data_IF_398324505976
#
_entry.id   IF_398324505976
#
_cell.length_a   1.000
_cell.length_b   1.000
_cell.length_c   1.000
_cell.angle_alpha   90.00
_cell.angle_beta   90.00
_cell.angle_gamma   90.00
#
_symmetry.space_group_name_H-M   'P 1'
#
loop_
_entity.id
_entity.type
_entity.pdbx_description
1 polymer ?
#
# COMPACT_ATOMS: atom_id res chain seq x y z
N UNK A 1 9.00 20.90 18.73
CA UNK A 1 9.55 20.98 17.38
C UNK A 1 8.29 21.37 16.55
N UNK A 2 8.51 22.50 16.00
CA UNK A 2 7.50 23.18 15.47
C UNK A 2 7.21 22.54 13.86
N UNK A 3 6.47 21.86 13.77
CA UNK A 3 6.25 21.74 11.93
C UNK A 3 5.48 23.17 11.45
N UNK A 4 6.69 23.73 10.66
CA UNK A 4 6.82 24.88 10.08
C UNK A 4 7.31 25.22 8.97
N UNK A 5 6.35 23.97 7.50
CA UNK A 5 6.89 24.62 6.20
C UNK A 5 5.34 24.68 5.51
N UNK A 6 4.77 25.78 5.62
CA UNK A 6 3.77 26.28 5.03
C UNK A 6 4.16 27.49 4.25
N UNK A 7 4.32 26.66 2.83
CA UNK A 7 4.75 27.38 1.98
C UNK A 7 3.35 28.28 1.06
N UNK A 8 3.83 29.62 1.51
CA UNK A 8 2.63 30.76 0.64
C UNK A 8 2.48 30.29 -0.51
N UNK A 9 1.44 28.86 -0.47
CA UNK A 9 0.50 28.81 -1.94
C UNK A 9 -0.64 29.89 -1.73
N UNK A 10 -0.04 31.03 -2.88
CA UNK A 10 -1.19 31.76 -3.67
C UNK A 10 -3.11 31.92 -3.42
N UNK A 11 -3.21 32.88 -2.49
CA UNK A 11 -4.66 32.52 -2.40
C UNK A 11 -5.54 32.78 -3.36
N UNK A 12 -5.02 33.43 -4.29
CA UNK A 12 -6.23 33.49 -5.43
C UNK A 12 -6.01 32.22 -6.35
N UNK A 13 -5.46 30.88 -6.08
CA UNK A 13 -5.15 29.92 -6.89
C UNK A 13 -6.08 29.08 -5.90
N UNK A 14 -6.81 29.76 -5.18
CA UNK A 14 -7.46 28.54 -3.67
C UNK A 14 -8.96 28.74 -4.22
N UNK A 15 -9.73 29.98 -4.26
CA UNK A 15 -10.73 30.30 -4.78
C UNK A 15 -11.39 29.64 -6.21
N UNK A 16 -10.71 29.56 -7.12
CA UNK A 16 -11.25 28.45 -8.54
C UNK A 16 -10.86 27.32 -8.09
N UNK A 17 -10.40 26.66 -7.24
CA UNK A 17 -10.26 25.15 -7.17
C UNK A 17 -11.76 24.56 -6.17
N UNK A 18 -12.54 25.42 -5.65
CA UNK A 18 -13.85 24.81 -5.22
C UNK A 18 -14.84 25.17 -6.19
N UNK A 19 -14.89 25.90 -7.40
CA UNK A 19 -15.70 25.28 -8.66
C UNK A 19 -15.49 23.45 -9.11
N UNK A 20 -14.35 22.99 -8.96
CA UNK A 20 -14.13 21.85 -9.58
C UNK A 20 -14.00 20.76 -8.44
N UNK A 21 -14.25 20.69 -7.17
CA UNK A 21 -14.73 20.34 -6.62
C UNK A 21 -15.81 19.04 -7.46
N UNK A 22 -15.82 17.45 -6.60
CA UNK A 22 -16.86 16.85 -7.41
C UNK A 22 -18.00 17.00 -6.24
N UNK A 23 -19.52 17.00 -6.90
CA UNK A 23 -20.63 16.99 -6.27
C UNK A 23 -21.82 15.99 -6.44
N UNK A 24 -22.19 15.77 -5.66
CA UNK A 24 -23.68 14.87 -6.30
C UNK A 24 -24.16 15.67 -7.05
N UNK A 25 -24.51 16.55 -6.71
CA UNK A 25 -25.44 17.82 -7.82
C UNK A 25 -24.68 18.00 -9.45
N UNK A 26 -23.59 18.30 -9.52
CA UNK A 26 -22.86 18.44 -10.70
C UNK A 26 -22.90 16.91 -11.44
N UNK A 27 -22.71 15.57 -10.71
CA UNK A 27 -23.27 14.30 -11.18
C UNK A 27 -24.43 14.36 -11.85
N UNK A 28 -25.13 14.60 -11.17
CA UNK A 28 -27.14 14.57 -11.55
C UNK A 28 -27.63 15.01 -12.13
N UNK A 29 -26.76 16.18 -12.73
CA UNK A 29 -26.72 17.02 -13.70
C UNK A 29 -26.66 16.51 -14.79
N UNK A 30 -25.14 15.93 -14.77
CA UNK A 30 -24.68 15.39 -16.71
C UNK A 30 -25.48 14.25 -16.62
N UNK A 31 -26.18 13.17 -15.97
CA UNK A 31 -27.05 12.48 -16.26
C UNK A 31 -28.54 12.18 -16.09
N UNK A 32 -28.88 13.37 -16.05
CA UNK A 32 -30.22 14.29 -16.13
C UNK A 32 -30.63 14.42 -17.81
N UNK A 33 -28.80 15.04 -18.25
CA UNK A 33 -28.83 15.42 -19.66
C UNK A 33 -28.86 14.20 -20.39
N UNK A 34 -28.40 13.25 -20.14
CA UNK A 34 -28.06 12.27 -20.55
C UNK A 34 -29.08 11.06 -21.49
N UNK A 35 -28.77 11.36 -22.70
CA UNK A 35 -29.82 10.05 -23.43
C UNK A 35 -29.52 8.93 -23.32
N UNK A 36 -28.60 8.19 -23.10
CA UNK A 36 -28.14 6.90 -22.50
C UNK A 36 -26.27 7.10 -21.88
N UNK A 37 -26.25 6.02 -20.75
CA UNK A 37 -25.14 5.84 -20.09
C UNK A 37 -24.76 4.13 -20.40
N UNK A 38 -23.80 3.87 -20.84
CA UNK A 38 -23.24 2.84 -21.39
C UNK A 38 -21.97 2.55 -20.03
N UNK A 39 -21.89 1.34 -19.11
CA UNK A 39 -20.77 0.74 -18.26
C UNK A 39 -20.14 -0.23 -19.06
N UNK A 40 -19.10 -0.50 -18.94
CA UNK A 40 -18.22 -1.37 -20.01
C UNK A 40 -17.30 -1.58 -18.66
N UNK A 41 -17.14 -3.24 -18.38
CA UNK A 41 -16.18 -3.63 -17.50
C UNK A 41 -14.71 -3.88 -18.04
N UNK A 42 -14.30 -2.57 -18.62
CA UNK A 42 -13.26 -2.11 -19.25
C UNK A 42 -12.35 -0.68 -17.94
N UNK A 43 -11.23 -0.68 -18.17
CA UNK A 43 -10.18 0.11 -17.93
C UNK A 43 -10.88 1.55 -19.01
N UNK A 44 -10.45 2.77 -18.56
CA UNK A 44 -10.81 3.94 -19.71
C UNK A 44 -9.85 3.24 -21.32
N UNK A 45 -9.03 3.04 -21.06
CA UNK A 45 -8.12 2.58 -22.66
C UNK A 45 -8.93 1.42 -23.40
N UNK A 46 -9.60 0.55 -22.95
CA UNK A 46 -10.11 -0.29 -23.44
C UNK A 46 -11.38 -0.76 -23.37
N UNK A 47 -12.45 0.30 -22.76
CA UNK A 47 -13.63 0.10 -22.73
C UNK A 47 -14.28 0.64 -23.95
N UNK A 48 -13.58 1.06 -25.31
CA UNK A 48 -13.95 0.83 -27.01
C UNK A 48 -14.32 -0.69 -27.18
N UNK A 49 -13.77 -1.45 -26.52
CA UNK A 49 -13.74 -3.17 -27.04
C UNK A 49 -14.97 -3.65 -27.09
N UNK A 50 -15.05 -4.49 -28.18
CA UNK A 50 -16.77 -4.79 -28.40
C UNK A 50 -17.02 -6.49 -27.81
N UNK A 51 -15.58 -6.80 -26.88
CA UNK A 51 -15.87 -7.89 -26.40
C UNK A 51 -16.51 -8.30 -25.40
N UNK A 52 -16.19 -7.28 -23.94
CA UNK A 52 -15.97 -6.82 -22.85
C UNK A 52 -17.78 -6.98 -22.51
N UNK A 53 -18.06 -7.01 -21.52
CA UNK A 53 -19.11 -6.95 -20.75
C UNK A 53 -19.26 -5.62 -20.69
N UNK A 54 -21.16 -5.86 -20.94
CA UNK A 54 -21.45 -4.04 -21.13
C UNK A 54 -23.01 -3.87 -20.76
N UNK A 55 -23.14 -2.44 -20.19
CA UNK A 55 -24.40 -2.27 -18.99
C UNK A 55 -25.02 -1.13 -20.13
N UNK A 56 -25.97 -1.18 -20.66
CA UNK A 56 -26.83 0.25 -21.46
C UNK A 56 -28.25 0.27 -20.53
N UNK A 57 -28.16 1.55 -20.50
CA UNK A 57 -29.29 2.15 -19.23
C UNK A 57 -29.78 3.39 -19.71
N UNK A 58 -31.04 3.41 -19.60
CA UNK A 58 -31.79 4.31 -20.27
C UNK A 58 -32.76 4.99 -19.22
N UNK A 59 -33.46 6.15 -19.39
CA UNK A 59 -34.81 6.92 -18.91
C UNK A 59 -34.33 6.25 -17.26
N UNK A 60 -35.75 5.72 -17.03
CA UNK A 60 -35.87 5.92 -15.42
C UNK A 60 -34.63 4.94 -14.89
N UNK A 61 -33.62 4.24 -15.44
CA UNK A 61 -32.52 3.25 -14.94
C UNK A 61 -31.33 4.16 -15.27
N UNK A 62 -31.36 5.12 -15.66
CA UNK A 62 -30.54 6.37 -15.68
C UNK A 62 -30.36 6.95 -14.58
N UNK A 63 -31.96 7.50 -13.78
CA UNK A 63 -31.98 8.56 -12.24
C UNK A 63 -32.13 7.51 -11.48
N UNK A 64 -32.15 5.59 -11.96
CA UNK A 64 -31.62 4.71 -10.48
C UNK A 64 -29.88 5.25 -10.74
N UNK A 65 -29.47 4.86 -11.71
CA UNK A 65 -27.77 4.72 -11.79
C UNK A 65 -27.65 6.28 -11.26
N UNK A 66 -28.02 7.43 -11.04
CA UNK A 66 -27.57 8.88 -10.81
C UNK A 66 -27.70 8.98 -9.18
N UNK A 67 -28.92 8.13 -8.15
CA UNK A 67 -28.79 7.62 -6.84
C UNK A 67 -27.62 6.68 -6.51
N UNK A 68 -27.44 5.85 -6.95
CA UNK A 68 -26.15 5.01 -6.52
C UNK A 68 -25.18 5.67 -6.64
N UNK A 69 -25.04 6.41 -7.76
CA UNK A 69 -23.25 7.24 -7.99
C UNK A 69 -23.66 8.02 -7.18
N UNK A 70 -24.38 8.41 -6.13
CA UNK A 70 -24.16 9.70 -5.09
C UNK A 70 -23.10 9.30 -4.21
N UNK A 71 -22.52 10.72 -4.46
CA UNK A 71 -20.42 11.28 -3.64
C UNK A 71 -20.66 11.86 -2.47
N UNK A 72 -20.01 11.64 -1.50
CA UNK A 72 -19.52 12.30 -0.27
C UNK A 72 -19.09 13.76 -1.33
N UNK A 73 -19.51 15.10 -1.07
CA UNK A 73 -19.22 15.95 -1.61
C UNK A 73 -17.99 16.66 -1.10
N UNK A 74 -17.53 17.59 -2.30
CA UNK A 74 -15.97 18.29 -1.75
C UNK A 74 -14.78 17.07 -2.12
N UNK A 75 -14.58 15.91 -2.29
CA UNK A 75 -13.74 14.86 -2.59
C UNK A 75 -13.31 14.47 -1.76
N UNK A 76 -12.47 13.17 -1.93
CA UNK A 76 -11.81 12.34 -0.94
C UNK A 76 -10.61 13.06 -1.13
N UNK A 77 -9.88 13.59 -2.10
CA UNK A 77 -8.49 13.83 -2.43
C UNK A 77 -7.74 12.51 -2.36
N UNK A 78 -8.14 11.28 -2.83
CA UNK A 78 -7.34 9.76 -3.04
C UNK A 78 -6.57 10.63 -3.90
N UNK A 79 -5.12 10.10 -3.91
CA UNK A 79 -3.95 10.14 -4.90
C UNK A 79 -3.40 8.86 -5.34
N UNK A 80 -4.34 7.94 -5.75
CA UNK A 80 -3.70 7.00 -5.67
C UNK A 80 -3.48 6.82 -7.36
N UNK A 81 -2.69 6.54 -8.21
CA UNK A 81 -2.61 6.44 -9.64
C UNK A 81 -3.44 5.51 -10.26
N UNK A 82 -4.02 4.39 -9.98
CA UNK A 82 -5.05 3.60 -10.90
C UNK A 82 -6.23 4.13 -11.34
N UNK A 83 -6.31 3.94 -13.06
CA UNK A 83 -7.02 4.54 -13.64
C UNK A 83 -8.89 3.84 -12.84
N UNK A 84 -9.09 3.40 -12.43
CA UNK A 84 -10.10 2.59 -12.37
C UNK A 84 -11.15 1.75 -13.31
N UNK A 85 -11.92 0.89 -12.94
CA UNK A 85 -13.01 0.23 -13.42
C UNK A 85 -14.00 -0.15 -12.55
N UNK A 86 -15.29 -0.63 -13.19
CA UNK A 86 -15.70 -0.10 -14.60
C UNK A 86 -15.46 1.27 -15.39
N UNK A 87 -15.75 0.90 -16.33
CA UNK A 87 -15.96 2.37 -16.54
C UNK A 87 -17.56 3.04 -17.05
N UNK A 88 -17.84 4.05 -17.35
CA UNK A 88 -19.31 4.80 -17.06
C UNK A 88 -18.61 5.69 -18.39
N UNK A 89 -19.58 5.55 -19.33
CA UNK A 89 -19.67 6.75 -20.69
C UNK A 89 -20.70 7.44 -20.56
N UNK A 90 -21.04 8.46 -20.29
CA UNK A 90 -22.63 9.01 -20.07
C UNK A 90 -22.40 9.74 -21.84
N UNK A 91 -23.44 9.40 -22.62
CA UNK A 91 -23.80 10.07 -23.80
C UNK A 91 -25.03 11.11 -23.97
N UNK A 92 -24.47 11.84 -24.78
CA UNK A 92 -25.82 13.38 -24.96
C UNK A 92 -26.73 12.80 -25.77
N UNK A 93 -27.93 13.34 -26.63
CA UNK A 93 -28.88 13.18 -27.27
C UNK A 93 -28.27 12.94 -28.90
N UNK A 94 -27.33 13.83 -29.23
CA UNK A 94 -26.43 14.17 -30.38
C UNK A 94 -25.74 12.55 -30.54
N UNK A 95 -25.84 11.78 -29.56
CA UNK A 95 -25.13 10.52 -29.54
C UNK A 95 -23.22 10.39 -28.80
N UNK A 96 -22.88 11.56 -28.80
CA UNK A 96 -21.84 12.18 -28.57
C UNK A 96 -21.20 11.87 -26.87
N UNK A 97 -19.81 11.54 -26.32
CA UNK A 97 -20.05 11.16 -25.04
C UNK A 97 -19.71 12.79 -24.79
N UNK A 98 -20.70 13.07 -23.28
CA UNK A 98 -20.78 14.06 -22.30
C UNK A 98 -19.92 14.09 -21.64
N UNK A 99 -19.39 12.38 -21.03
CA UNK A 99 -18.59 12.26 -19.42
C UNK A 99 -18.13 11.34 -20.17
N UNK A 100 -16.73 11.04 -19.25
CA UNK A 100 -16.53 9.59 -18.78
C UNK A 100 -15.94 9.52 -17.05
N UNK A 101 -16.25 8.50 -16.82
CA UNK A 101 -16.42 8.15 -15.33
C UNK A 101 -15.86 6.94 -15.20
N UNK A 102 -14.81 6.18 -14.09
CA UNK A 102 -14.40 4.93 -13.77
C UNK A 102 -14.59 4.74 -12.18
N UNK A 103 -14.65 3.85 -11.73
CA UNK A 103 -14.97 3.33 -10.55
C UNK A 103 -13.90 2.76 -9.82
N UNK A 104 -12.90 4.09 -8.63
CA UNK A 104 -12.00 3.89 -7.92
C UNK A 104 -11.83 2.82 -7.29
N UNK A 105 -10.97 1.96 -6.90
CA UNK A 105 -11.24 0.83 -5.93
C UNK A 105 -12.61 0.48 -5.23
N UNK A 106 -13.63 0.24 -6.01
CA UNK A 106 -15.16 0.21 -5.74
C UNK A 106 -15.41 1.05 -4.34
N UNK A 107 -14.87 2.21 -4.58
CA UNK A 107 -15.62 2.92 -3.46
C UNK A 107 -15.74 4.38 -3.90
N UNK A 108 -15.06 4.79 -5.20
CA UNK A 108 -14.81 6.28 -5.12
C UNK A 108 -15.41 6.45 -6.68
N UNK A 109 -15.32 7.24 -7.46
CA UNK A 109 -15.41 7.40 -8.59
C UNK A 109 -14.64 8.74 -8.84
N UNK A 110 -13.54 8.74 -10.19
CA UNK A 110 -13.00 8.81 -10.89
C UNK A 110 -13.21 9.61 -12.39
N UNK A 111 -13.02 10.74 -12.57
CA UNK A 111 -12.89 12.02 -13.57
C UNK A 111 -14.54 12.81 -13.34
N UNK A 112 -14.51 13.35 -12.24
CA UNK A 112 -15.26 14.02 -11.84
C UNK A 112 -14.81 15.28 -11.75
N UNK A 113 -14.18 16.39 -11.95
CA UNK A 113 -13.28 17.36 -12.05
C UNK A 113 -11.35 16.53 -11.77
N UNK A 114 -11.06 17.31 -11.06
CA UNK A 114 -9.65 17.06 -10.95
C UNK A 114 -9.61 16.35 -9.60
N UNK A 115 -10.90 15.59 -9.12
CA UNK A 115 -10.33 14.78 -7.82
C UNK A 115 -11.53 13.70 -7.53
N UNK A 116 -11.06 12.17 -7.16
CA UNK A 116 -11.63 11.52 -6.54
C UNK A 116 -12.90 11.50 -6.10
N UNK A 117 -14.06 11.39 -6.09
CA UNK A 117 -14.91 11.12 -5.04
C UNK A 117 -15.60 9.80 -4.35
N UNK A 118 -15.61 10.10 -3.42
CA UNK A 118 -15.80 8.85 -2.72
C UNK A 118 -17.64 8.86 -2.90
N UNK A 119 -17.78 7.29 -3.21
CA UNK A 119 -19.03 6.72 -3.48
C UNK A 119 -19.61 6.75 -1.49
N UNK A 120 -21.16 7.60 -1.53
CA UNK A 120 -22.27 7.29 -0.15
C UNK A 120 -22.92 5.95 -0.30
N UNK A 121 -22.72 5.61 -1.44
CA UNK A 121 -23.04 3.92 -1.03
C UNK A 121 -22.28 2.61 -2.47
N UNK A 122 -20.76 2.41 -2.06
CA UNK A 122 -20.11 1.90 -3.03
C UNK A 122 -20.79 0.50 -3.45
N UNK A 123 -21.15 -0.41 -2.26
CA UNK A 123 -21.43 -1.57 -2.31
C UNK A 123 -22.86 -1.61 -2.61
N UNK A 124 -23.88 -0.57 -2.36
CA UNK A 124 -25.35 -0.81 -3.71
C UNK A 124 -24.77 -0.52 -4.47
N UNK A 125 -24.18 0.18 -5.70
CA UNK A 125 -23.47 0.39 -6.64
C UNK A 125 -23.17 -0.80 -7.45
N UNK A 126 -22.14 -1.25 -6.28
CA UNK A 126 -22.04 -2.81 -7.50
C UNK A 126 -22.95 -4.17 -7.00
N UNK A 127 -23.89 -4.63 -6.16
CA UNK A 127 -24.63 -5.16 -6.37
C UNK A 127 -25.52 -4.98 -7.20
N UNK A 128 -26.07 -3.75 -7.61
CA UNK A 128 -26.86 -3.12 -8.57
C UNK A 128 -26.48 -3.51 -9.90
N UNK A 129 -24.99 -3.39 -9.96
CA UNK A 129 -24.51 -3.81 -11.29
C UNK A 129 -24.39 -5.10 -11.85
N UNK A 130 -23.99 -6.22 -10.26
CA UNK A 130 -24.46 -7.81 -10.66
C UNK A 130 -25.51 -8.14 -10.72
N UNK A 131 -27.03 -7.40 -10.69
CA UNK A 131 -28.27 -7.64 -10.68
C UNK A 131 -28.10 -7.40 -11.96
N UNK A 132 -27.14 -6.73 -12.89
CA UNK A 132 -27.57 -6.69 -14.28
C UNK A 132 -26.69 -7.41 -15.26
N UNK A 133 -25.57 -8.49 -14.92
CA UNK A 133 -24.78 -8.84 -15.44
C UNK A 133 -23.70 -8.22 -15.45
N UNK A 134 -23.20 -7.39 -14.72
CA UNK A 134 -21.97 -6.70 -14.47
C UNK A 134 -21.18 -7.12 -12.99
N UNK A 135 -20.46 -8.33 -13.27
CA UNK A 135 -20.42 -9.00 -11.80
C UNK A 135 -19.05 -9.26 -11.33
N UNK A 136 -17.89 -8.30 -12.32
CA UNK A 136 -16.56 -8.27 -11.96
C UNK A 136 -16.07 -6.93 -10.98
N UNK A 137 -17.59 -5.99 -10.97
CA UNK A 137 -17.15 -4.84 -9.76
C UNK A 137 -17.28 -5.52 -8.34
N UNK A 138 -18.35 -6.25 -8.28
CA UNK A 138 -18.64 -7.68 -7.23
C UNK A 138 -17.30 -8.09 -6.60
N UNK A 139 -16.56 -8.64 -7.26
CA UNK A 139 -15.89 -9.82 -7.55
C UNK A 139 -14.53 -9.24 -6.80
N UNK A 140 -13.88 -8.10 -7.92
CA UNK A 140 -13.09 -6.65 -7.19
C UNK A 140 -13.38 -6.12 -5.60
N UNK A 141 -14.73 -6.13 -5.53
CA UNK A 141 -14.89 -6.03 -4.22
C UNK A 141 -14.46 -6.91 -3.12
N UNK A 142 -14.95 -7.90 -2.94
CA UNK A 142 -14.68 -9.25 -2.36
C UNK A 142 -13.05 -9.37 -2.18
N UNK A 143 -12.45 -9.65 -3.46
CA UNK A 143 -10.98 -9.45 -3.39
C UNK A 143 -10.34 -7.96 -2.58
N UNK A 144 -10.41 -6.62 -2.51
CA UNK A 144 -10.16 -5.99 -2.02
C UNK A 144 -10.40 -5.97 0.17
N UNK A 145 -11.40 -6.30 -0.02
CA UNK A 145 -12.23 -6.70 1.36
C UNK A 145 -11.32 -7.55 1.97
N UNK A 146 -11.13 -8.99 1.36
CA UNK A 146 -9.90 -9.82 1.98
C UNK A 146 -8.41 -9.80 2.10
N UNK A 147 -8.01 -8.63 1.25
CA UNK A 147 -6.90 -7.91 1.06
C UNK A 147 -6.90 -6.89 2.36
N UNK A 148 -7.54 -6.28 2.68
CA UNK A 148 -8.00 -5.46 3.77
C UNK A 148 -8.04 -6.30 4.84
N UNK A 149 -8.77 -7.13 5.02
CA UNK A 149 -9.07 -7.97 6.23
C UNK A 149 -7.47 -8.87 6.14
N UNK A 150 -6.81 -9.38 5.86
CA UNK A 150 -5.26 -9.68 5.43
C UNK A 150 -4.09 -8.61 6.16
N UNK A 151 -4.08 -7.43 5.57
CA UNK A 151 -3.57 -6.32 6.23
C UNK A 151 -3.79 -5.88 7.70
N UNK A 152 -4.75 -6.06 7.87
CA UNK A 152 -5.29 -5.71 9.53
C UNK A 152 -4.89 -6.74 10.03
N UNK A 153 -5.09 -8.21 9.94
CA UNK A 153 -4.18 -8.99 10.82
C UNK A 153 -2.56 -9.20 10.50
N UNK A 154 -2.41 -8.79 9.53
CA UNK A 154 -1.39 -8.52 9.35
C UNK A 154 -0.43 -7.70 10.58
N UNK A 155 -0.97 -6.29 10.11
CA UNK A 155 -1.07 -5.11 11.47
C UNK A 155 -0.89 -5.94 12.73
N UNK A 156 -2.18 -6.14 13.26
CA UNK A 156 -2.68 -7.06 14.62
C UNK A 156 -1.07 -7.83 14.74
N UNK A 157 -0.83 -8.92 14.32
CA UNK A 157 0.56 -9.42 14.40
C UNK A 157 1.41 -8.90 14.59
N UNK A 158 2.14 -8.31 13.93
CA UNK A 158 3.16 -7.09 13.58
C UNK A 158 3.40 -6.14 15.74
N UNK A 159 2.25 -5.52 15.57
CA UNK A 159 1.59 -4.99 16.69
C UNK A 159 1.79 -6.18 18.24
N UNK A 160 1.24 -7.42 18.01
CA UNK A 160 1.66 -8.48 19.38
C UNK A 160 3.02 -9.04 19.00
N UNK A 161 3.84 -8.92 18.11
CA UNK A 161 4.82 -9.67 18.04
C UNK A 161 6.16 -8.05 18.48
N UNK A 162 5.26 -6.95 19.01
CA UNK A 162 6.53 -5.84 19.69
C UNK A 162 6.85 -6.69 20.83
N UNK A 163 7.89 -5.86 21.59
CA UNK A 163 9.05 -6.55 22.40
C UNK A 163 7.71 -5.67 23.56
N UNK A 164 8.52 -6.53 24.44
CA UNK A 164 8.01 -6.01 26.16
C UNK A 164 8.08 -4.28 26.18
N UNK A 165 7.27 -3.84 26.43
CA UNK A 165 7.40 -2.29 26.86
C UNK A 165 6.35 -1.43 25.58
N UNK A 166 7.05 -2.34 24.51
CA UNK A 166 6.80 -1.67 22.95
C UNK A 166 5.26 -1.52 22.32
N UNK A 167 4.28 -2.18 23.04
CA UNK A 167 3.43 -2.48 22.24
C UNK A 167 2.24 -1.47 21.59
N UNK A 168 2.25 -0.26 22.51
CA UNK A 168 1.94 0.80 22.22
C UNK A 168 2.01 1.63 20.98
N UNK A 169 3.41 2.18 21.31
CA UNK A 169 4.38 2.86 20.27
C UNK A 169 4.40 1.88 19.14
N UNK A 170 4.46 0.11 19.15
CA UNK A 170 4.32 -0.26 17.92
C UNK A 170 3.06 0.01 17.33
N UNK A 171 1.48 -0.11 18.10
CA UNK A 171 0.25 0.37 17.75
C UNK A 171 0.26 1.75 16.82
N UNK A 172 1.08 2.96 17.78
CA UNK A 172 0.90 4.12 17.06
C UNK A 172 1.43 4.47 15.82
N UNK A 173 2.25 3.69 15.57
CA UNK A 173 3.23 3.28 14.16
C UNK A 173 2.47 2.66 13.25
N UNK A 174 2.18 1.61 13.33
CA UNK A 174 1.28 0.62 12.37
C UNK A 174 -0.02 1.36 12.67
N UNK A 175 -0.56 2.75 13.00
CA UNK A 175 -1.95 3.06 12.52
C UNK A 175 -2.25 3.57 10.98
N UNK A 176 -3.12 2.53 10.77
CA UNK A 176 -3.78 2.86 8.93
C UNK A 176 -3.39 4.46 8.55
N UNK A 177 -2.85 4.97 7.37
CA UNK A 177 -3.58 6.10 6.78
C UNK A 177 -5.04 6.39 7.03
N UNK A 178 -5.19 8.10 7.26
CA UNK A 178 -6.33 8.71 7.67
C UNK A 178 -6.57 9.40 5.82
N UNK A 179 -7.80 10.09 5.73
CA UNK A 179 -8.01 11.40 4.82
C UNK A 179 -7.31 11.83 4.70
N UNK A 180 -6.61 13.05 6.08
CA UNK A 180 -5.61 13.90 5.83
C UNK A 180 -4.23 13.24 6.46
N UNK A 181 -3.27 13.34 4.66
CA UNK A 181 -2.27 12.42 4.86
C UNK A 181 -1.02 13.40 5.60
N UNK A 182 -1.00 14.77 5.59
CA UNK A 182 -0.15 15.84 6.23
C UNK A 182 -0.61 15.45 7.57
N UNK A 183 -0.99 15.18 8.17
CA UNK A 183 -1.50 15.39 9.84
C UNK A 183 -1.04 13.74 10.16
N UNK A 184 -1.47 12.88 9.19
CA UNK A 184 -0.60 11.48 9.38
C UNK A 184 0.87 11.51 8.90
N UNK A 185 1.31 11.75 8.00
CA UNK A 185 2.90 11.76 7.82
C UNK A 185 3.31 12.26 9.33
N UNK A 186 3.02 13.71 9.21
CA UNK A 186 3.35 14.34 10.93
C UNK A 186 3.25 13.21 12.14
N UNK A 187 2.06 12.46 12.14
CA UNK A 187 2.18 11.87 13.39
C UNK A 187 2.65 10.51 13.41
N UNK A 188 2.36 9.90 12.15
CA UNK A 188 3.72 8.67 12.04
C UNK A 188 5.65 8.85 11.98
N UNK A 189 5.79 10.04 11.96
CA UNK A 189 7.28 10.54 12.30
C UNK A 189 7.30 10.97 13.93
N UNK A 190 6.86 11.47 14.45
CA UNK A 190 6.86 11.60 15.75
C UNK A 190 6.30 10.73 16.30
N UNK A 191 5.59 9.12 16.20
CA UNK A 191 5.53 7.51 16.32
C UNK A 191 6.46 7.30 16.75
N UNK A 192 7.18 7.18 14.99
CA UNK A 192 8.96 6.60 14.47
C UNK A 192 9.69 6.85 16.10
N UNK A 193 9.98 8.08 15.97
CA UNK A 193 10.81 8.56 17.13
C UNK A 193 10.48 8.14 18.49
N UNK A 194 9.31 8.34 19.40
CA UNK A 194 8.88 7.57 20.36
C UNK A 194 9.19 6.11 20.21
N UNK A 195 9.09 5.32 19.15
CA UNK A 195 9.15 3.71 19.10
C UNK A 195 10.72 3.91 19.54
N UNK A 196 11.52 4.31 18.50
CA UNK A 196 12.69 4.29 18.94
C UNK A 196 13.62 4.91 20.27
N UNK A 197 12.81 5.91 20.49
CA UNK A 197 13.66 6.22 21.73
C UNK A 197 13.24 5.22 22.93
N UNK A 198 11.72 4.85 23.01
CA UNK A 198 11.30 3.78 24.05
C UNK A 198 11.83 2.56 23.73
N UNK A 199 12.67 2.09 22.92
CA UNK A 199 13.80 1.19 22.11
C UNK A 199 14.89 0.72 23.11
N UNK A 200 15.33 2.50 22.84
CA UNK A 200 16.76 2.47 23.44
C UNK A 200 16.61 2.51 24.71
N UNK A 201 15.73 2.85 25.86
CA UNK A 201 15.69 2.91 27.14
C UNK A 201 15.51 1.83 27.72
N UNK A 202 14.37 0.76 26.91
CA UNK A 202 13.95 -0.36 27.75
C UNK A 202 15.35 -1.49 27.00
N UNK A 203 15.93 -1.37 25.90
CA UNK A 203 17.56 -2.55 25.78
C UNK A 203 18.76 -0.87 25.06
N UNK A 204 19.02 -1.00 26.80
CA UNK A 204 20.12 0.15 26.43
C UNK A 204 21.57 -0.75 25.85
N UNK A 205 21.80 -2.39 26.00
CA UNK A 205 22.33 -2.75 25.23
C UNK A 205 22.35 -3.23 23.39
N UNK A 206 23.06 -2.85 23.15
CA UNK A 206 23.50 -3.01 21.82
C UNK A 206 23.31 -4.23 20.81
N UNK A 207 23.55 -5.46 21.67
CA UNK A 207 23.05 -6.72 20.92
C UNK A 207 22.24 -7.45 21.57
N UNK A 208 21.92 -7.19 22.86
CA UNK A 208 20.20 -7.28 22.93
C UNK A 208 19.46 -6.77 22.28
N UNK A 209 19.56 -5.51 22.01
CA UNK A 209 18.79 -4.43 21.45
C UNK A 209 18.61 -5.13 19.85
N UNK A 210 19.58 -5.05 19.58
CA UNK A 210 19.99 -5.46 17.41
C UNK A 210 18.95 -6.92 17.37
N UNK A 211 19.19 -8.18 18.97
CA UNK A 211 18.84 -9.90 18.13
C UNK A 211 17.56 -9.18 18.33
N UNK A 212 16.74 -8.35 19.19
CA UNK A 212 15.31 -8.08 19.35
C UNK A 212 14.84 -7.54 17.98
N UNK A 213 15.21 -6.53 17.52
CA UNK A 213 14.64 -5.98 16.36
C UNK A 213 14.89 -7.00 15.37
N UNK A 214 16.28 -7.91 15.10
CA UNK A 214 16.17 -9.26 13.95
C UNK A 214 14.38 -9.82 14.31
N UNK A 215 14.32 -10.26 15.69
CA UNK A 215 13.45 -11.12 16.17
C UNK A 215 12.20 -10.32 15.67
N UNK A 216 11.87 -8.73 15.83
CA UNK A 216 10.49 -8.22 15.68
C UNK A 216 10.36 -8.09 13.86
N UNK A 217 11.29 -7.65 13.51
CA UNK A 217 11.52 -7.74 11.63
C UNK A 217 11.29 -9.09 11.12
N UNK A 218 11.92 -9.97 12.35
CA UNK A 218 11.35 -11.73 11.35
C UNK A 218 10.11 -11.70 10.90
N UNK A 219 9.45 -11.36 12.23
CA UNK A 219 7.55 -11.74 12.00
C UNK A 219 6.78 -11.53 10.98
N UNK A 220 7.78 -10.20 10.23
CA UNK A 220 6.82 -9.79 8.83
C UNK A 220 7.77 -10.52 7.97
N UNK A 221 8.69 -11.28 7.47
CA UNK A 221 9.92 -11.89 6.78
C UNK A 221 9.35 -12.68 5.65
N UNK A 222 8.58 -13.75 6.35
CA UNK A 222 8.34 -14.82 5.77
C UNK A 222 6.75 -14.87 5.08
N UNK A 223 6.72 -13.62 4.89
CA UNK A 223 5.29 -13.17 4.11
C UNK A 223 5.25 -13.28 2.02
N UNK A 224 4.44 -13.78 1.89
CA UNK A 224 4.47 -13.89 0.15
C UNK A 224 3.48 -13.25 -0.35
N UNK A 225 3.29 -12.06 0.35
CA UNK A 225 2.44 -10.76 -0.24
C UNK A 225 2.24 -9.94 0.33
N UNK A 226 2.23 -8.77 -0.42
CA UNK A 226 2.24 -7.12 -0.03
C UNK A 226 3.06 -6.93 0.16
N UNK A 227 4.61 -6.50 0.18
CA UNK A 227 6.04 -6.00 0.11
C UNK A 227 6.00 -5.54 1.84
N UNK A 228 6.78 -4.57 2.24
CA UNK A 228 7.19 -4.20 3.65
C UNK A 228 6.30 -3.10 4.03
N UNK A 229 5.34 -3.42 4.65
CA UNK A 229 4.77 -1.85 5.43
C UNK A 229 5.59 -0.57 5.85
N UNK A 230 4.43 0.51 5.74
CA UNK A 230 5.25 1.55 6.56
C UNK A 230 6.05 1.30 7.88
N UNK A 231 5.41 0.31 8.53
CA UNK A 231 5.73 -0.13 10.40
C UNK A 231 6.66 -0.86 10.17
N UNK A 232 7.28 -1.58 8.93
CA UNK A 232 7.93 -2.81 9.05
C UNK A 232 9.50 -1.70 9.18
N UNK A 233 9.03 -1.03 8.19
CA UNK A 233 10.47 0.29 7.30
C UNK A 233 10.95 0.96 8.83
N UNK A 234 10.16 0.77 9.82
CA UNK A 234 10.40 1.34 11.60
C UNK A 234 11.26 0.73 11.91
N UNK A 235 11.24 -0.71 11.89
CA UNK A 235 12.34 -1.34 12.90
C UNK A 235 13.36 -1.90 11.77
N UNK A 236 13.26 -1.89 10.47
CA UNK A 236 14.30 -2.08 9.59
C UNK A 236 15.09 -0.27 9.43
N UNK A 237 14.65 0.66 10.09
CA UNK A 237 15.90 1.84 9.80
C UNK A 237 16.19 2.16 11.12
N UNK A 238 15.51 1.51 12.32
CA UNK A 238 16.39 1.11 13.56
C UNK A 238 17.46 0.36 13.37
N UNK A 239 17.57 -1.04 12.88
CA UNK A 239 18.26 -1.73 12.43
C UNK A 239 19.65 -0.83 11.51
N UNK A 240 19.29 -0.12 10.50
CA UNK A 240 20.18 0.43 10.12
C UNK A 240 21.08 1.57 10.02
N UNK A 241 20.10 2.15 12.03
CA UNK A 241 20.73 3.47 12.35
C UNK A 241 22.27 3.09 13.23
N UNK A 242 22.16 1.52 13.37
CA UNK A 242 23.38 0.94 14.48
C UNK A 242 24.49 0.80 13.61
N UNK A 243 25.40 0.59 14.14
CA UNK A 243 26.69 0.75 13.58
C UNK A 243 26.83 -0.96 13.24
N UNK A 244 27.60 -1.05 11.84
CA UNK A 244 27.56 -2.43 11.34
C UNK A 244 28.21 -3.36 12.11
N UNK A 245 29.58 -3.02 12.84
CA UNK A 245 29.71 -4.46 13.65
C UNK A 245 29.52 -4.51 14.57
N UNK A 246 28.48 -3.60 14.87
CA UNK A 246 27.55 -4.32 16.31
C UNK A 246 26.36 -5.19 15.44
N UNK A 247 25.70 -4.65 14.71
CA UNK A 247 24.89 -5.75 14.29
C UNK A 247 25.68 -7.33 13.85
N UNK A 248 26.90 -7.49 13.21
CA UNK A 248 27.49 -8.87 13.15
C UNK A 248 27.60 -9.10 14.57
N UNK A 249 28.55 -8.40 15.43
CA UNK A 249 28.38 -9.00 16.87
C UNK A 249 27.17 -9.39 17.19
N UNK A 250 26.08 -8.58 17.14
CA UNK A 250 24.91 -9.24 17.73
C UNK A 250 24.20 -10.98 16.97
N UNK A 251 24.52 -10.88 15.92
CA UNK A 251 24.43 -12.28 15.20
C UNK A 251 25.46 -13.26 15.43
N UNK A 252 26.83 -13.18 16.29
CA UNK A 252 27.42 -13.93 16.51
C UNK A 252 27.67 -13.91 17.69
N UNK A 253 27.18 -13.18 18.39
CA UNK A 253 27.33 -13.49 20.49
C UNK A 253 26.68 -14.96 20.37
N UNK A 254 25.47 -15.45 20.13
CA UNK A 254 24.90 -16.80 20.33
C UNK A 254 24.19 -16.87 18.97
N UNK A 255 23.90 -18.61 18.97
CA UNK A 255 22.99 -18.61 17.91
C UNK A 255 21.80 -17.44 17.59
N UNK A 256 21.07 -17.53 16.40
CA UNK A 256 19.48 -16.76 16.39
C UNK A 256 19.14 -17.86 16.82
N UNK A 257 17.65 -17.13 16.99
CA UNK A 257 16.47 -18.04 16.39
C UNK A 257 15.65 -18.32 15.32
N UNK A 258 14.99 -18.97 14.98
CA UNK A 258 14.72 -19.10 13.45
C UNK A 258 13.99 -17.73 13.18
N UNK A 259 13.35 -17.27 14.07
CA UNK A 259 12.72 -15.79 13.89
C UNK A 259 13.55 -14.71 13.79
N UNK A 260 14.81 -14.76 14.27
CA UNK A 260 16.08 -13.76 14.06
C UNK A 260 17.00 -14.08 12.47
N UNK A 261 16.93 -15.36 12.41
CA UNK A 261 17.30 -15.75 11.08
C UNK A 261 16.69 -14.68 9.62
N UNK A 262 15.42 -14.71 10.15
CA UNK A 262 14.51 -14.68 8.64
C UNK A 262 14.49 -13.26 9.22
N UNK A 263 14.09 -12.06 10.09
CA UNK A 263 14.87 -10.62 10.17
C UNK A 263 16.27 -10.57 9.73
N UNK A 264 17.52 -11.05 9.70
CA UNK A 264 18.22 -10.94 9.32
C UNK A 264 18.51 -11.44 7.98
N UNK A 265 17.65 -12.29 7.38
CA UNK A 265 17.71 -12.34 5.94
C UNK A 265 17.21 -11.72 5.58
N UNK A 266 16.08 -11.03 5.70
CA UNK A 266 15.43 -9.48 4.88
C UNK A 266 16.61 -8.27 5.36
N UNK A 267 17.38 -8.22 5.98
CA UNK A 267 17.57 -6.74 6.40
C UNK A 267 18.92 -7.04 5.38
N UNK A 268 19.32 -7.62 5.06
CA UNK A 268 20.79 -8.29 5.04
C UNK A 268 20.56 -8.33 2.96
N UNK A 269 19.86 -8.86 2.78
CA UNK A 269 19.22 -8.85 1.72
C UNK A 269 18.52 -7.54 0.52
N UNK A 270 18.37 -6.49 1.77
CA UNK A 270 17.91 -5.50 1.44
C UNK A 270 18.55 -4.49 0.53
N UNK A 271 18.29 -3.47 -0.77
CA UNK A 271 18.47 -2.73 -1.05
C UNK A 271 19.45 -1.61 -0.11
N UNK A 272 18.66 -1.03 0.87
CA UNK A 272 19.27 -0.37 2.07
C UNK A 272 20.47 -0.76 2.41
N UNK A 273 20.24 -1.68 3.45
CA UNK A 273 21.90 -2.19 3.73
C UNK A 273 23.06 -1.96 2.53
N UNK A 274 22.51 -2.68 1.27
CA UNK A 274 23.55 -2.82 0.16
C UNK A 274 24.20 -1.13 -0.06
N UNK A 275 22.92 0.01 0.15
CA UNK A 275 23.57 0.77 -0.65
C UNK A 275 24.46 1.75 0.78
N UNK A 276 23.87 1.43 2.07
CA UNK A 276 24.04 1.96 3.13
C UNK A 276 25.90 1.28 3.27
N UNK A 277 26.32 -0.28 3.57
CA UNK A 277 27.30 -1.03 3.83
C UNK A 277 28.02 -1.59 2.66
N UNK A 278 28.05 -1.23 1.38
CA UNK A 278 28.41 -2.03 0.22
C UNK A 278 28.20 -3.36 0.48
N UNK A 279 26.83 -3.94 0.85
CA UNK A 279 26.33 -4.96 1.01
C UNK A 279 27.14 -6.51 1.57
N UNK A 280 28.35 -6.23 1.97
CA UNK A 280 29.42 -7.07 2.92
C UNK A 280 28.93 -7.81 3.97
N UNK A 281 28.64 -8.91 4.22
CA UNK A 281 28.30 -9.65 5.17
C UNK A 281 29.30 -10.65 5.12
N UNK A 282 29.84 -11.11 6.84
CA UNK A 282 30.82 -11.72 6.81
C UNK A 282 30.42 -13.19 7.03
N UNK A 283 31.63 -13.90 6.27
CA UNK A 283 31.17 -15.62 5.44
C UNK A 283 30.41 -16.74 6.17
N UNK A 284 30.90 -16.57 7.81
CA UNK A 284 30.43 -17.49 8.41
C UNK A 284 28.62 -16.53 8.93
N UNK A 285 28.60 -16.12 8.50
CA UNK A 285 26.93 -15.13 8.88
C UNK A 285 26.02 -15.62 7.13
N UNK A 286 26.54 -14.86 6.55
CA UNK A 286 26.63 -15.45 4.80
C UNK A 286 26.10 -16.65 4.89
N UNK A 287 26.93 -18.11 4.95
CA UNK A 287 26.63 -19.27 4.76
C UNK A 287 25.30 -19.54 5.88
N UNK A 288 25.43 -19.35 6.68
CA UNK A 288 24.11 -19.42 7.92
C UNK A 288 22.85 -19.03 7.38
N UNK A 289 22.76 -17.81 6.30
CA UNK A 289 21.41 -17.45 6.68
C UNK A 289 21.39 -18.12 5.07
N UNK A 290 22.24 -18.02 4.12
CA UNK A 290 22.20 -19.76 3.15
C UNK A 290 21.93 -20.46 3.27
N UNK A 291 22.03 -21.51 4.06
CA UNK A 291 21.71 -22.87 5.07
C UNK A 291 20.12 -22.63 5.42
N UNK A 292 19.56 -21.52 6.45
CA UNK A 292 18.67 -21.40 6.98
C UNK A 292 17.44 -21.03 5.36
N UNK A 293 17.99 -20.18 4.40
CA UNK A 293 17.12 -20.05 3.32
C UNK A 293 16.83 -21.04 2.59
N UNK A 294 17.55 -22.10 2.51
CA UNK A 294 17.81 -23.35 1.66
C UNK A 294 16.59 -24.25 2.29
N UNK A 295 16.94 -24.65 4.06
CA UNK A 295 16.00 -25.45 4.64
C UNK A 295 14.29 -24.93 5.00
N UNK A 296 14.55 -23.76 4.78
CA UNK A 296 12.74 -23.25 5.55
C UNK A 296 12.52 -21.84 5.07
N UNK A 297 13.17 -21.79 3.97
CA UNK A 297 13.34 -20.00 3.34
C UNK A 297 11.78 -20.34 2.79
N UNK A 298 11.00 -19.04 2.47
CA UNK A 298 9.96 -18.43 1.58
C UNK A 298 10.48 -18.24 0.15
N UNK A 299 9.95 -18.63 -0.53
CA UNK A 299 10.09 -18.57 -2.12
C UNK A 299 10.31 -16.69 -2.84
N UNK A 300 10.10 -16.33 -1.56
CA UNK A 300 10.49 -14.51 -1.65
C UNK A 300 11.49 -14.35 -1.45
N UNK A 301 12.52 -15.19 -0.29
CA UNK A 301 13.65 -15.29 0.60
C UNK A 301 14.44 -16.46 -0.41
N UNK A 302 14.32 -17.57 -0.90
CA UNK A 302 15.02 -18.01 -2.21
C UNK A 302 15.10 -17.02 -3.24
N UNK A 303 14.43 -16.33 -3.86
CA UNK A 303 14.52 -15.26 -4.76
C UNK A 303 14.89 -14.45 -4.82
N UNK A 304 15.22 -13.74 -3.74
CA UNK A 304 15.95 -12.88 -3.20
C UNK A 304 17.65 -13.50 -2.92
N UNK A 305 17.76 -14.15 -2.37
CA UNK A 305 18.80 -14.77 -2.11
C UNK A 305 19.78 -15.56 -3.76
N UNK A 306 19.22 -15.95 -4.63
CA UNK A 306 19.76 -16.15 -6.14
C UNK A 306 19.66 -14.85 -6.84
N UNK A 307 19.02 -13.41 -6.80
CA UNK A 307 19.03 -12.34 -7.58
C UNK A 307 19.49 -11.19 -6.70
N UNK A 308 19.25 -11.29 -5.24
CA UNK A 308 19.93 -9.99 -4.64
C UNK A 308 21.42 -9.80 -4.34
N UNK A 309 21.78 -9.22 -3.54
CA UNK A 309 23.22 -8.79 -3.00
C UNK A 309 23.76 -10.24 -2.96
N UNK A 310 23.27 -11.10 -1.78
CA UNK A 310 24.31 -12.52 -1.99
C UNK A 310 24.29 -13.16 -3.45
N UNK A 311 23.69 -12.93 -4.33
CA UNK A 311 24.10 -13.73 -5.43
C UNK A 311 25.04 -12.73 -6.30
N UNK A 312 24.76 -11.53 -6.87
CA UNK A 312 25.74 -11.00 -7.10
C UNK A 312 27.26 -11.14 -7.25
N UNK A 313 27.62 -11.14 -5.42
CA UNK A 313 28.99 -11.10 -5.02
C UNK A 313 29.47 -13.10 -5.55
N UNK A 314 28.65 -13.72 -5.55
CA UNK A 314 28.62 -15.06 -5.63
C UNK A 314 28.72 -15.46 -7.43
N UNK A 315 28.27 -14.71 -8.17
CA UNK A 315 28.25 -14.58 -9.65
C UNK A 315 29.65 -13.86 -9.99
N UNK A 316 29.83 -13.41 -9.22
CA UNK A 316 31.40 -12.84 -9.32
C UNK A 316 32.81 -13.76 -8.71
N UNK A 317 32.20 -14.53 -8.07
CA UNK A 317 33.48 -15.42 -8.11
C UNK A 317 33.37 -16.65 -8.17
N UNK A 318 31.74 -17.12 -9.00
CA UNK A 318 32.16 -18.65 -9.21
C UNK A 318 31.76 -18.48 -11.23
N UNK A 319 31.81 -17.53 -11.62
CA UNK A 319 32.41 -17.26 -13.51
C UNK A 319 31.35 -18.12 -13.84
N UNK A 320 30.18 -17.34 -14.33
CA UNK A 320 28.84 -17.72 -15.12
C UNK A 320 28.67 -19.29 -15.54
N UNK A 321 28.41 -20.58 -14.28
CA UNK A 321 28.58 -21.77 -14.25
C UNK A 321 27.01 -22.15 -13.76
N UNK A 322 26.05 -20.89 -14.19
CA UNK A 322 24.59 -21.65 -13.88
C UNK A 322 23.64 -20.61 -14.56
N UNK A 323 23.75 -20.77 -16.25
CA UNK A 323 22.87 -20.51 -17.09
C UNK A 323 21.84 -21.60 -17.22
#
# INVERSE_FOLDING_TARGET
MSCRIVTAVNIEDRENRDEDRPTTARLRAVLERAARVVIVEASPDEADSADLPRLTVTGAETAELARRLAIVDGGAGDTCLCDGWPTITVYGTQGDPVARWTLHHQSGLRGIGDYDAELQDGPALTAWLAERGLTGSREAREELDEEEAEAERRRLRWIRAAPEGLAQAAADVARPLRRDHEAWSCHLANARERLEALTRQHYPDSVERIRLLLAWAGTSARRTAGGLMWYDLAVRRQLLAEEPRLVFAACAASPLSPVQLDGAADLFAGPEWTRAQGGEVPEPLRSLLIEHIRADGTDAMRFRLSHGSYGAVLRRRLGDAWS
#
